data_IF_345528723583
#
_entry.id   IF_345528723583
#
_cell.length_a   1.000
_cell.length_b   1.000
_cell.length_c   1.000
_cell.angle_alpha   90.00
_cell.angle_beta   90.00
_cell.angle_gamma   90.00
#
_symmetry.space_group_name_H-M   'P 1'
#
loop_
_entity.id
_entity.type
_entity.pdbx_description
1 polymer ?
#
# COMPACT_ATOMS: atom_id res chain seq x y z
N UNK A 1 8.87 -26.50 10.71
CA UNK A 1 8.37 -24.90 10.33
C UNK A 1 8.20 -24.06 8.73
N UNK A 2 7.31 -24.92 7.75
CA UNK A 2 8.11 -24.13 6.74
C UNK A 2 7.66 -22.82 6.62
N UNK A 3 8.50 -21.82 6.65
CA UNK A 3 8.04 -20.28 6.91
C UNK A 3 8.02 -20.32 5.12
N UNK A 4 6.88 -20.25 4.39
CA UNK A 4 6.51 -20.09 3.07
C UNK A 4 6.27 -18.09 3.00
N UNK A 5 7.24 -17.47 2.60
CA UNK A 5 7.64 -16.49 1.83
C UNK A 5 6.05 -16.03 1.16
N UNK A 6 5.30 -15.82 2.05
CA UNK A 6 3.66 -15.23 1.92
C UNK A 6 3.85 -14.03 1.42
N UNK A 7 4.05 -13.31 0.18
CA UNK A 7 3.63 -12.14 -0.46
C UNK A 7 2.21 -11.84 -0.01
N UNK A 8 1.98 -10.93 1.08
CA UNK A 8 0.83 -9.95 1.29
C UNK A 8 0.92 -8.74 1.02
N UNK A 9 -0.52 -8.40 0.56
CA UNK A 9 -0.58 -6.81 0.19
C UNK A 9 0.35 -5.40 0.96
N UNK A 10 0.54 -5.65 1.96
CA UNK A 10 1.19 -4.96 3.16
C UNK A 10 3.12 -4.53 2.77
N UNK A 11 3.64 -5.77 2.59
CA UNK A 11 4.80 -6.24 1.84
C UNK A 11 5.24 -5.73 0.61
N UNK A 12 4.65 -5.80 -0.14
CA UNK A 12 4.10 -5.47 -1.43
C UNK A 12 4.21 -3.71 -1.73
N UNK A 13 3.29 -2.96 -0.73
CA UNK A 13 2.75 -1.94 -0.92
C UNK A 13 4.38 -0.96 -0.27
N UNK A 14 5.13 -2.03 1.23
CA UNK A 14 6.16 -1.11 1.56
C UNK A 14 7.51 -0.91 0.48
N UNK A 15 7.47 -2.04 -0.48
CA UNK A 15 8.04 -1.98 -1.59
C UNK A 15 7.92 -1.30 -2.84
N UNK A 16 6.85 -0.59 -2.77
CA UNK A 16 6.15 0.41 -3.74
C UNK A 16 5.91 -0.30 -4.75
N UNK A 17 5.12 -1.47 -4.29
CA UNK A 17 4.39 -2.39 -5.99
C UNK A 17 2.55 -2.43 -5.44
N UNK A 18 1.89 -2.20 -6.21
CA UNK A 18 0.39 -2.16 -6.19
C UNK A 18 0.15 -3.91 -7.00
N UNK A 19 -0.87 -4.28 -6.69
CA UNK A 19 -1.27 -5.24 -7.49
C UNK A 19 -2.82 -4.65 -8.99
N UNK A 20 -2.10 -5.06 -9.95
CA UNK A 20 -2.90 -4.68 -11.19
C UNK A 20 -4.56 -5.11 -11.15
N UNK A 21 -5.41 -4.91 -11.60
CA UNK A 21 -6.47 -5.75 -12.43
C UNK A 21 -6.28 -6.84 -13.13
N UNK A 22 -4.95 -7.36 -13.76
CA UNK A 22 -4.82 -8.26 -14.00
C UNK A 22 -3.91 -9.50 -13.07
N UNK A 23 -3.79 -9.22 -12.64
CA UNK A 23 -3.04 -10.00 -11.33
C UNK A 23 -1.60 -9.87 -10.70
N UNK A 24 -0.70 -9.46 -11.48
CA UNK A 24 0.36 -8.47 -11.40
C UNK A 24 0.86 -7.78 -10.79
N UNK A 25 2.46 -7.01 -10.48
CA UNK A 25 2.60 -6.22 -9.54
C UNK A 25 3.16 -4.94 -10.32
N UNK A 26 2.86 -3.89 -9.95
CA UNK A 26 3.44 -2.24 -10.82
C UNK A 26 3.44 -1.36 -9.64
N UNK A 27 5.08 -0.99 -10.55
CA UNK A 27 5.28 -0.02 -9.37
C UNK A 27 4.01 1.29 -9.06
N UNK A 28 3.74 1.47 -7.70
CA UNK A 28 2.87 2.48 -7.00
C UNK A 28 3.97 4.07 -7.54
N UNK A 29 3.14 4.59 -8.70
CA UNK A 29 3.47 6.09 -8.81
C UNK A 29 3.93 6.97 -7.48
N UNK A 30 4.93 7.32 -7.14
CA UNK A 30 4.55 8.22 -6.53
C UNK A 30 3.80 10.05 -6.54
N UNK A 31 3.71 9.63 -7.80
CA UNK A 31 2.53 11.27 -7.90
C UNK A 31 1.15 10.76 -7.68
N UNK A 32 0.88 9.43 -7.66
CA UNK A 32 -0.74 8.81 -7.75
C UNK A 32 -1.20 9.03 -6.22
N UNK A 33 -1.55 10.39 -5.59
CA UNK A 33 -2.36 10.76 -4.50
C UNK A 33 -3.65 10.22 -4.46
N UNK A 34 -4.23 9.29 -5.24
CA UNK A 34 -5.40 8.21 -4.78
C UNK A 34 -5.20 6.85 -4.50
N UNK A 35 -4.57 6.73 -4.56
CA UNK A 35 -3.77 5.04 -3.89
C UNK A 35 -4.00 4.95 -2.43
N UNK A 36 -4.82 3.81 -1.92
CA UNK A 36 -5.13 3.43 -1.22
C UNK A 36 -3.52 2.81 0.36
N UNK A 37 -2.60 3.21 -0.94
CA UNK A 37 -1.29 2.63 0.31
C UNK A 37 -0.33 3.70 0.64
N UNK A 38 -1.37 5.25 0.13
CA UNK A 38 -0.60 6.37 0.72
C UNK A 38 -0.89 6.43 2.07
N UNK A 39 0.31 6.28 3.00
CA UNK A 39 -0.19 6.26 4.80
C UNK A 39 -0.88 7.45 4.80
N UNK A 40 -2.05 7.67 5.38
CA UNK A 40 -2.91 8.53 5.52
C UNK A 40 -2.39 9.51 6.55
N UNK A 41 -1.41 9.10 7.62
CA UNK A 41 -0.89 9.84 8.61
C UNK A 41 -2.01 10.94 9.17
N UNK A 42 -2.64 11.65 9.01
CA UNK A 42 -3.14 12.23 9.39
C UNK A 42 -4.70 13.01 9.36
N UNK A 43 -5.85 12.13 9.24
CA UNK A 43 -7.34 12.30 8.93
C UNK A 43 -7.84 12.27 10.37
N UNK A 44 -7.01 12.00 11.78
CA UNK A 44 -7.43 12.36 13.14
C UNK A 44 -6.75 13.19 13.52
N UNK A 45 -6.18 14.13 12.80
CA UNK A 45 -6.31 15.64 13.43
C UNK A 45 -6.83 16.67 13.75
N UNK A 46 -8.46 16.73 13.08
CA UNK A 46 -9.15 17.19 12.69
C UNK A 46 -10.97 16.60 13.61
N UNK A 47 -10.67 16.43 14.54
CA UNK A 47 -12.02 16.71 15.63
C UNK A 47 -11.49 17.36 16.94
N UNK A 48 -10.90 18.31 17.37
CA UNK A 48 -10.80 19.09 18.05
C UNK A 48 -11.50 20.22 17.49
N UNK A 49 -12.91 20.61 17.82
CA UNK A 49 -13.26 21.84 18.27
C UNK A 49 -15.00 21.97 18.32
#
# INVERSE_FOLDING_TARGET
MSSKYTNTKKKMASLGLKKNKQGDYEYIDPQDTTSEFVPVRNLNRKKEK
#
